data_IF_873676474833
#
_entry.id   IF_873676474833
#
_cell.length_a   1.000
_cell.length_b   1.000
_cell.length_c   1.000
_cell.angle_alpha   90.00
_cell.angle_beta   90.00
_cell.angle_gamma   90.00
#
_symmetry.space_group_name_H-M   'P 1'
#
loop_
_entity.id
_entity.type
_entity.pdbx_description
1 polymer ?
#
# COMPACT_ATOMS: atom_id res chain seq x y z
N UNK A 1 13.68 11.67 -4.03
CA UNK A 1 13.62 10.40 -4.17
C UNK A 1 15.37 9.68 -4.73
N UNK A 2 16.04 8.85 -3.75
CA UNK A 2 17.41 8.28 -3.53
C UNK A 2 17.31 8.29 -5.81
N UNK A 3 18.88 8.21 -6.19
CA UNK A 3 19.50 8.43 -7.50
C UNK A 3 19.35 7.14 -8.33
N UNK A 4 19.58 6.10 -7.26
CA UNK A 4 19.22 4.33 -7.87
C UNK A 4 18.01 4.26 -8.44
N UNK A 5 16.46 4.53 -7.62
CA UNK A 5 15.61 4.54 -7.99
C UNK A 5 14.80 5.14 -9.01
N UNK A 6 15.33 6.42 -8.87
CA UNK A 6 14.81 7.51 -9.82
C UNK A 6 15.84 6.85 -11.44
N UNK A 7 16.76 6.64 -11.35
CA UNK A 7 17.00 6.11 -12.76
C UNK A 7 15.93 4.52 -13.29
N UNK A 8 16.38 3.76 -12.04
CA UNK A 8 15.43 2.68 -12.67
C UNK A 8 13.70 2.88 -12.73
N UNK A 9 13.18 4.49 -12.29
CA UNK A 9 11.39 4.54 -12.42
C UNK A 9 11.60 5.41 -13.50
N UNK A 10 12.83 5.93 -14.36
CA UNK A 10 13.24 6.41 -15.93
C UNK A 10 12.72 5.59 -16.67
N UNK A 11 12.54 4.39 -16.70
CA UNK A 11 12.63 3.08 -17.81
C UNK A 11 11.20 2.46 -17.95
N UNK A 12 10.45 3.16 -16.84
CA UNK A 12 8.95 3.07 -16.40
C UNK A 12 8.18 3.35 -18.10
N UNK A 13 8.60 4.03 -18.46
CA UNK A 13 8.21 4.72 -20.18
C UNK A 13 9.02 3.70 -21.32
N UNK A 14 9.82 3.09 -21.16
CA UNK A 14 10.37 2.17 -22.03
C UNK A 14 9.43 0.94 -22.68
N UNK A 15 8.92 0.21 -21.29
CA UNK A 15 7.94 -0.55 -21.38
C UNK A 15 6.65 -0.39 -21.20
N UNK A 16 5.93 -1.51 -21.30
CA UNK A 16 4.20 -1.47 -21.57
C UNK A 16 4.00 -1.95 -19.67
N UNK A 17 4.56 -2.66 -18.96
CA UNK A 17 4.54 -3.29 -17.80
C UNK A 17 5.83 -2.82 -17.18
N UNK A 18 5.46 -2.43 -15.71
CA UNK A 18 6.66 -2.42 -14.38
C UNK A 18 6.38 -3.01 -13.60
N UNK A 19 7.32 -4.09 -13.21
CA UNK A 19 6.45 -4.60 -11.82
C UNK A 19 7.43 -3.98 -10.86
N UNK A 20 6.89 -3.72 -9.40
CA UNK A 20 7.62 -2.97 -8.33
C UNK A 20 7.57 -3.86 -7.67
N UNK A 21 8.56 -5.16 -6.84
CA UNK A 21 8.62 -6.33 -5.93
C UNK A 21 9.52 -5.55 -5.37
N UNK A 22 9.01 -5.68 -4.10
CA UNK A 22 10.21 -5.61 -2.59
C UNK A 22 8.43 -5.81 -1.22
N UNK A 23 9.31 -6.54 -0.82
CA UNK A 23 8.84 -6.31 0.84
C UNK A 23 8.13 -5.49 1.59
N UNK A 24 7.61 -5.36 2.54
CA UNK A 24 6.67 -3.89 2.83
C UNK A 24 7.95 -3.24 3.26
N UNK A 25 7.68 -2.11 4.03
CA UNK A 25 8.59 -0.93 4.65
C UNK A 25 9.63 -0.79 3.04
N UNK A 26 9.50 -0.80 2.69
CA UNK A 26 10.71 -0.64 1.66
C UNK A 26 10.62 0.61 0.88
N UNK A 27 9.23 1.28 0.88
CA UNK A 27 9.32 2.93 0.42
C UNK A 27 8.66 2.84 -1.25
N UNK A 28 8.13 1.81 -1.67
CA UNK A 28 8.15 1.47 -2.83
C UNK A 28 6.82 2.56 -3.21
N UNK A 29 5.60 2.33 -2.76
CA UNK A 29 4.13 3.63 -2.92
C UNK A 29 4.88 4.89 -2.90
N UNK A 30 5.87 5.36 -2.48
CA UNK A 30 6.32 6.35 -1.84
C UNK A 30 7.37 7.08 -3.11
N UNK A 31 8.20 5.91 -3.46
CA UNK A 31 9.21 6.39 -4.73
C UNK A 31 8.09 6.58 -6.32
N UNK A 32 7.42 5.79 -6.34
CA UNK A 32 6.49 6.34 -7.26
C UNK A 32 5.81 7.29 -7.74
N UNK A 33 4.95 7.34 -5.83
CA UNK A 33 4.38 8.71 -6.02
C UNK A 33 5.09 9.97 -6.05
N UNK A 34 6.47 10.08 -5.55
CA UNK A 34 7.49 11.34 -5.88
C UNK A 34 7.77 11.21 -7.20
N UNK A 35 7.81 9.81 -7.49
CA UNK A 35 8.52 10.25 -9.62
C UNK A 35 7.52 11.02 -9.97
N UNK A 36 6.28 10.13 -9.87
CA UNK A 36 5.11 10.82 -10.72
C UNK A 36 4.57 12.26 -10.23
N UNK A 37 4.72 12.78 -9.36
CA UNK A 37 4.32 13.86 -9.12
C UNK A 37 4.99 15.06 -10.28
N UNK A 38 6.41 14.79 -10.57
CA UNK A 38 6.77 15.70 -11.71
C UNK A 38 6.78 14.98 -12.83
N UNK A 39 5.97 14.38 -13.68
CA UNK A 39 5.86 13.44 -14.70
C UNK A 39 4.60 14.27 -15.35
N UNK A 40 4.92 14.69 -16.99
CA UNK A 40 4.00 15.43 -17.95
C UNK A 40 2.77 14.25 -17.97
N UNK A 41 2.70 12.94 -17.78
CA UNK A 41 1.57 12.36 -17.61
C UNK A 41 0.28 12.04 -17.38
N UNK A 42 -0.58 11.29 -17.91
CA UNK A 42 -1.81 11.57 -16.85
C UNK A 42 -1.76 10.22 -15.92
N UNK A 43 -1.91 10.53 -14.64
CA UNK A 43 -1.70 9.40 -13.58
C UNK A 43 -3.03 9.04 -13.33
N UNK A 44 -3.08 7.71 -13.71
CA UNK A 44 -4.53 6.92 -12.74
C UNK A 44 -3.53 6.25 -12.09
N UNK A 45 -4.46 6.14 -10.66
CA UNK A 45 -3.84 5.23 -9.14
C UNK A 45 -5.08 4.49 -8.65
N UNK A 46 -4.89 3.36 -8.69
CA UNK A 46 -5.21 2.64 -7.73
C UNK A 46 -4.79 1.89 -6.38
N UNK A 47 -5.01 1.73 -5.47
CA UNK A 47 -4.95 1.21 -3.96
C UNK A 47 -5.82 -0.39 -3.92
N UNK A 48 -5.14 -2.03 -4.31
CA UNK A 48 -5.95 -3.08 -4.05
C UNK A 48 -6.46 -3.02 -2.53
N UNK A 49 -7.73 -2.79 -1.92
CA UNK A 49 -7.52 -2.94 -0.69
C UNK A 49 -7.80 -4.54 0.07
N UNK A 50 -8.48 -5.47 -0.94
CA UNK A 50 -8.89 -7.10 -0.24
C UNK A 50 -8.67 -7.91 -1.73
N UNK A 51 -9.09 -8.55 -1.70
CA UNK A 51 -9.09 -9.64 -2.24
C UNK A 51 -10.71 -9.94 -3.68
N UNK A 52 -11.25 -9.19 -3.37
CA UNK A 52 -12.64 -9.03 -3.74
C UNK A 52 -12.18 -8.44 -5.39
N UNK A 53 -12.26 -9.55 -6.23
CA UNK A 53 -12.48 -9.30 -7.65
C UNK A 53 -13.37 -8.19 -7.87
N UNK A 54 -14.32 -8.31 -8.03
CA UNK A 54 -15.67 -6.93 -8.01
C UNK A 54 -15.42 -5.81 -7.81
N UNK A 55 -14.66 -5.64 -6.48
CA UNK A 55 -14.15 -4.73 -6.15
C UNK A 55 -13.09 -3.95 -6.52
N UNK A 56 -12.06 -4.74 -6.79
CA UNK A 56 -11.19 -4.80 -7.78
C UNK A 56 -11.41 -3.89 -9.15
N UNK A 57 -12.47 -4.92 -9.67
CA UNK A 57 -12.45 -4.38 -11.10
C UNK A 57 -13.81 -3.08 -11.77
N UNK A 58 -14.05 -2.78 -10.60
CA UNK A 58 -15.27 -1.60 -10.25
C UNK A 58 -14.13 -0.62 -10.62
N UNK A 59 -13.00 -0.36 -9.36
CA UNK A 59 -12.19 0.12 -8.67
C UNK A 59 -11.62 0.54 -10.79
N UNK A 60 -11.42 -0.31 -11.52
CA UNK A 60 -10.40 0.11 -12.31
C UNK A 60 -10.94 0.47 -13.82
N UNK A 61 -12.36 -0.01 -13.43
CA UNK A 61 -13.32 1.16 -14.41
C UNK A 61 -13.94 2.50 -14.32
N UNK A 62 -13.85 2.54 -12.85
CA UNK A 62 -13.62 4.19 -12.43
C UNK A 62 -12.50 4.57 -13.03
N UNK A 63 -11.26 4.18 -12.84
CA UNK A 63 -9.95 4.56 -13.75
C UNK A 63 -9.87 5.08 -15.23
N UNK A 64 -10.80 4.08 -16.05
CA UNK A 64 -10.81 4.22 -17.06
C UNK A 64 -11.65 5.36 -17.32
N UNK A 65 -12.96 5.17 -17.04
CA UNK A 65 -14.03 6.52 -16.91
C UNK A 65 -13.39 7.97 -17.09
N UNK A 66 -12.22 8.23 -16.24
CA UNK A 66 -11.29 9.26 -16.16
C UNK A 66 -10.52 9.49 -17.69
N UNK A 67 -10.24 8.49 -18.42
CA UNK A 67 -9.92 8.28 -19.57
C UNK A 67 -11.36 8.77 -21.01
N UNK A 68 -12.01 7.59 -20.51
CA UNK A 68 -13.94 7.29 -21.34
C UNK A 68 -14.38 6.85 -20.51
N UNK A 69 -16.10 7.28 -20.40
CA UNK A 69 -16.77 7.02 -19.66
C UNK A 69 -17.54 6.13 -20.37
N UNK A 70 -17.93 6.59 -21.61
CA UNK A 70 -18.66 5.36 -22.73
C UNK A 70 -18.29 3.62 -22.29
N UNK A 71 -16.94 3.93 -22.42
CA UNK A 71 -15.72 2.74 -22.17
C UNK A 71 -15.83 2.09 -20.93
N UNK A 72 -15.55 2.78 -19.73
CA UNK A 72 -16.01 2.54 -18.52
C UNK A 72 -17.12 1.56 -18.00
N UNK A 73 -18.32 2.37 -18.77
CA UNK A 73 -20.06 1.55 -18.46
C UNK A 73 -19.88 0.31 -19.54
N UNK A 74 -19.26 0.05 -20.44
CA UNK A 74 -19.67 -1.01 -21.21
C UNK A 74 -18.41 -2.27 -20.45
N UNK A 75 -17.33 -2.07 -19.86
CA UNK A 75 -16.90 -2.71 -18.71
C UNK A 75 -17.02 -3.25 -17.74
N UNK A 76 -18.07 -2.28 -17.17
CA UNK A 76 -19.04 -2.44 -15.66
C UNK A 76 -20.04 -3.39 -16.07
N UNK A 77 -20.90 -3.33 -17.33
CA UNK A 77 -21.83 -3.96 -17.87
C UNK A 77 -21.15 -5.90 -18.05
N UNK A 78 -20.03 -5.60 -18.68
CA UNK A 78 -19.30 -7.36 -18.87
C UNK A 78 -19.21 -8.00 -17.59
N UNK A 79 -18.74 -6.97 -16.85
CA UNK A 79 -18.16 -7.58 -15.80
C UNK A 79 -17.01 -7.75 -15.44
N UNK A 80 -16.16 -8.42 -13.81
CA UNK A 80 -14.54 -8.83 -14.47
C UNK A 80 -14.37 -9.90 -15.53
N UNK A 81 -13.11 -10.09 -16.35
CA UNK A 81 -12.29 -10.59 -16.91
C UNK A 81 -11.88 -12.20 -16.69
N UNK A 82 -13.37 -12.98 -16.03
CA UNK A 82 -13.15 -13.86 -15.26
C UNK A 82 -13.22 -15.07 -16.51
N UNK A 83 -14.14 -14.89 -17.20
CA UNK A 83 -13.56 -15.65 -18.69
C UNK A 83 -13.03 -15.36 -19.60
N UNK A 84 -12.30 -16.16 -20.73
CA UNK A 84 -12.01 -16.11 -21.85
C UNK A 84 -12.23 -14.58 -22.97
N UNK A 85 -14.12 -15.01 -22.81
CA UNK A 85 -14.78 -13.83 -23.91
C UNK A 85 -14.68 -12.44 -23.28
N UNK A 86 -15.26 -12.82 -22.08
CA UNK A 86 -15.26 -11.48 -20.97
C UNK A 86 -13.85 -10.63 -21.33
N UNK A 87 -13.06 -11.45 -21.17
CA UNK A 87 -11.20 -11.13 -21.01
C UNK A 87 -10.95 -9.98 -22.61
N UNK A 88 -11.43 -11.01 -23.97
CA UNK A 88 -11.21 -10.16 -24.93
C UNK A 88 -11.81 -9.23 -25.10
N UNK A 89 -13.75 -9.05 -25.11
CA UNK A 89 -14.29 -7.85 -25.33
C UNK A 89 -14.07 -6.86 -24.20
N UNK A 90 -13.25 -7.25 -23.33
CA UNK A 90 -12.58 -6.17 -22.30
C UNK A 90 -11.24 -5.49 -22.76
N UNK A 91 -10.56 -6.17 -23.29
CA UNK A 91 -9.27 -5.63 -24.07
C UNK A 91 -9.49 -4.97 -25.08
N UNK A 92 -10.51 -5.35 -25.89
CA UNK A 92 -11.00 -4.41 -27.52
C UNK A 92 -11.47 -2.90 -26.89
N UNK A 93 -12.55 -2.98 -26.08
CA UNK A 93 -12.56 -1.81 -25.07
C UNK A 93 -11.56 -1.05 -25.13
N UNK A 94 -10.81 -0.96 -24.12
CA UNK A 94 -9.30 -0.58 -23.66
C UNK A 94 -8.38 -0.59 -24.84
N UNK A 95 -7.90 -0.94 -25.35
CA UNK A 95 -7.39 -0.98 -26.98
C UNK A 95 -8.08 -0.03 -27.78
N UNK A 96 -9.14 0.01 -28.02
CA UNK A 96 -10.19 0.97 -28.52
C UNK A 96 -9.72 2.48 -28.01
N UNK A 97 -9.32 2.18 -27.01
CA UNK A 97 -9.28 4.06 -26.49
C UNK A 97 -8.24 5.03 -27.42
N UNK A 98 -7.93 6.36 -27.22
CA UNK A 98 -7.31 6.77 -27.61
C UNK A 98 -6.06 7.65 -26.64
N UNK A 99 -5.48 7.88 -26.81
CA UNK A 99 -4.22 7.92 -25.74
C UNK A 99 -3.41 9.30 -26.19
N UNK A 100 -3.96 10.51 -25.98
CA UNK A 100 -3.18 11.80 -26.77
C UNK A 100 -2.18 11.91 -26.23
N UNK A 101 -1.60 12.00 -24.79
CA UNK A 101 -0.55 11.81 -23.83
C UNK A 101 -0.29 10.14 -23.23
N UNK A 102 1.05 10.42 -22.66
CA UNK A 102 1.55 8.89 -21.80
C UNK A 102 0.62 9.19 -20.81
N UNK A 103 0.58 7.96 -20.52
CA UNK A 103 -0.67 7.54 -19.55
C UNK A 103 -0.37 6.53 -18.80
N UNK A 104 -0.33 6.86 -17.40
CA UNK A 104 0.56 5.81 -16.86
C UNK A 104 -0.75 4.90 -15.33
N UNK A 105 -1.52 3.85 -15.67
CA UNK A 105 -2.20 3.36 -14.92
C UNK A 105 -0.81 2.42 -13.59
N UNK A 106 -1.73 2.90 -12.26
CA UNK A 106 -1.16 2.59 -10.97
C UNK A 106 -1.49 1.86 -10.41
N UNK A 107 -1.50 0.54 -10.10
CA UNK A 107 -2.11 -0.75 -9.14
C UNK A 107 -1.15 -1.28 -8.02
N UNK A 108 -1.21 -0.36 -7.14
CA UNK A 108 -0.47 -0.25 -5.44
C UNK A 108 -0.94 -1.31 -4.49
N UNK A 109 -0.47 -2.44 -3.69
CA UNK A 109 -0.63 -3.52 -3.55
C UNK A 109 -1.16 -4.42 -3.85
N UNK A 110 -1.39 -4.72 -5.22
CA UNK A 110 -1.29 -6.33 -6.16
C UNK A 110 -1.31 -7.44 -5.60
N UNK A 111 -0.85 -7.33 -4.49
CA UNK A 111 -0.53 -9.06 -3.93
C UNK A 111 -1.69 -9.58 -2.66
N UNK A 112 -2.11 -8.19 -2.72
CA UNK A 112 -3.50 -8.43 -1.91
C UNK A 112 -4.70 -9.28 -2.70
N UNK A 113 -4.85 -9.32 -4.03
CA UNK A 113 -5.33 -9.52 -4.96
C UNK A 113 -5.18 -11.19 -5.67
N UNK A 114 -5.25 -12.30 -4.99
CA UNK A 114 -5.00 -13.61 -6.01
C UNK A 114 -6.07 -13.77 -6.98
N UNK A 115 -5.65 -13.32 -7.94
CA UNK A 115 -6.85 -13.91 -9.40
C UNK A 115 -6.04 -13.87 -10.99
N UNK A 116 -5.62 -15.03 -10.80
CA UNK A 116 -5.38 -15.31 -12.07
C UNK A 116 -6.11 -15.01 -13.30
N UNK A 117 -7.01 -14.51 -13.11
CA UNK A 117 -7.86 -14.12 -14.54
C UNK A 117 -7.65 -12.75 -14.37
N UNK A 118 -7.69 -12.20 -13.09
CA UNK A 118 -6.78 -10.55 -13.68
C UNK A 118 -5.39 -10.85 -14.12
N UNK A 119 -4.89 -11.39 -13.64
CA UNK A 119 -3.37 -11.60 -13.78
C UNK A 119 -3.19 -11.61 -15.33
N UNK A 120 -3.88 -12.56 -15.83
CA UNK A 120 -3.86 -13.08 -16.98
C UNK A 120 -4.80 -12.18 -18.47
N UNK A 121 -5.63 -10.64 -17.71
CA UNK A 121 -6.08 -9.97 -18.39
C UNK A 121 -5.30 -8.70 -18.29
N UNK A 122 -4.22 -8.47 -17.55
CA UNK A 122 -3.06 -7.87 -17.76
C UNK A 122 -1.72 -8.28 -18.35
N UNK A 123 -1.63 -9.39 -18.97
CA UNK A 123 -1.10 -9.76 -19.55
C UNK A 123 -1.03 -10.10 -20.63
N UNK A 124 -2.27 -9.97 -21.18
CA UNK A 124 -2.99 -9.70 -22.41
C UNK A 124 -3.14 -8.66 -22.66
N UNK A 125 -3.54 -7.39 -22.15
CA UNK A 125 -3.60 -6.12 -22.38
C UNK A 125 -1.99 -5.49 -22.52
N UNK A 126 -1.17 -5.52 -21.83
CA UNK A 126 0.51 -5.15 -22.05
C UNK A 126 0.91 -5.86 -23.50
N UNK A 127 0.74 -7.25 -24.22
CA UNK A 127 0.83 -7.77 -25.26
C UNK A 127 0.38 -7.20 -26.58
N UNK A 128 -0.84 -5.99 -26.30
CA UNK A 128 -1.65 -5.50 -27.17
C UNK A 128 -1.32 -3.80 -27.23
N UNK A 129 -0.37 -3.69 -26.09
CA UNK A 129 0.00 -2.23 -25.45
C UNK A 129 0.08 -0.98 -26.63
N UNK A 130 -0.75 -0.10 -26.14
CA UNK A 130 -0.78 1.06 -26.77
C UNK A 130 0.33 2.03 -26.29
N UNK A 131 1.45 2.36 -27.01
CA UNK A 131 2.70 2.96 -27.02
C UNK A 131 3.00 3.92 -26.21
N UNK A 132 1.55 5.08 -25.60
CA UNK A 132 1.39 5.66 -24.72
C UNK A 132 0.58 5.52 -23.67
N UNK A 133 0.35 3.98 -22.97
CA UNK A 133 -0.05 3.35 -21.95
C UNK A 133 1.10 2.78 -21.21
N UNK A 134 1.03 2.69 -20.17
CA UNK A 134 1.92 2.22 -19.04
C UNK A 134 1.74 1.38 -18.16
N UNK A 135 1.76 0.27 -17.35
CA UNK A 135 0.98 0.04 -16.08
C UNK A 135 2.11 -0.35 -15.23
N UNK A 136 2.01 0.25 -13.87
CA UNK A 136 2.87 0.40 -13.11
C UNK A 136 2.10 -0.60 -12.10
N UNK A 137 2.15 -1.82 -11.63
CA UNK A 137 2.08 -3.03 -10.43
C UNK A 137 3.23 -2.63 -9.49
N UNK A 138 2.82 -2.81 -8.09
CA UNK A 138 3.79 -2.55 -6.91
C UNK A 138 2.69 -3.20 -6.37
N UNK A 139 3.98 -4.20 -6.00
CA UNK A 139 3.65 -5.89 -4.63
C UNK A 139 4.34 -5.95 -3.92
N UNK A 140 4.06 -6.81 -3.15
CA UNK A 140 5.13 -7.17 -1.99
C UNK A 140 5.56 -8.99 -3.07
N UNK A 141 4.86 -9.29 -3.50
CA UNK A 141 4.97 -10.81 -4.26
C UNK A 141 5.43 -10.95 -5.98
N UNK A 142 5.41 -11.92 -6.75
CA UNK A 142 5.87 -11.93 -7.97
C UNK A 142 4.43 -11.49 -8.43
N UNK A 143 4.48 -10.64 -9.61
CA UNK A 143 3.37 -10.38 -10.04
C UNK A 143 2.09 -11.17 -10.55
N UNK A 144 3.01 -12.26 -11.45
CA UNK A 144 2.19 -13.50 -12.32
C UNK A 144 3.11 -14.54 -12.70
N UNK A 145 2.80 -16.25 -12.52
CA UNK A 145 3.80 -17.07 -12.65
C UNK A 145 4.62 -16.98 -14.23
N UNK A 146 3.79 -16.01 -15.16
CA UNK A 146 4.67 -15.56 -16.35
C UNK A 146 5.70 -14.23 -16.28
N UNK A 147 5.90 -13.72 -15.03
CA UNK A 147 6.47 -12.16 -15.25
C UNK A 147 8.02 -12.74 -15.63
N UNK A 148 8.60 -13.77 -15.60
CA UNK A 148 10.46 -14.17 -16.59
C UNK A 148 10.03 -14.02 -17.48
N UNK A 149 8.70 -14.60 -18.49
CA UNK A 149 8.53 -14.36 -19.85
C UNK A 149 8.49 -13.53 -20.39
N UNK A 150 7.36 -12.61 -19.48
CA UNK A 150 7.40 -11.02 -20.42
C UNK A 150 8.25 -10.46 -20.05
N UNK A 151 9.35 -10.41 -19.16
CA UNK A 151 10.75 -9.88 -19.08
C UNK A 151 11.66 -10.04 -20.04
N UNK A 152 11.54 -11.56 -20.70
CA UNK A 152 12.54 -11.94 -21.64
C UNK A 152 11.99 -11.62 -23.16
N UNK A 153 10.27 -11.28 -23.29
CA UNK A 153 10.09 -10.55 -24.47
C UNK A 153 9.94 -9.34 -24.45
N UNK A 154 10.83 -8.45 -23.42
CA UNK A 154 10.81 -7.29 -23.55
C UNK A 154 9.45 -6.65 -23.13
N UNK A 155 8.20 -6.97 -22.42
CA UNK A 155 7.22 -6.24 -22.40
C UNK A 155 7.12 -5.99 -20.31
N UNK A 156 7.83 -6.81 -19.95
CA UNK A 156 7.98 -6.35 -18.45
C UNK A 156 9.40 -5.83 -17.89
N UNK A 157 9.51 -4.67 -17.29
CA UNK A 157 10.56 -3.83 -16.59
C UNK A 157 10.41 -4.55 -14.80
N UNK A 158 11.11 -5.22 -14.23
CA UNK A 158 11.40 -5.40 -12.87
C UNK A 158 12.11 -4.66 -12.32
N UNK A 159 11.59 -3.85 -11.15
CA UNK A 159 12.24 -2.74 -10.61
C UNK A 159 12.02 -3.92 -8.69
N UNK A 160 13.00 -4.35 -8.26
CA UNK A 160 13.27 -5.65 -7.03
C UNK A 160 13.90 -4.88 -5.81
N UNK A 161 13.71 -5.55 -4.71
CA UNK A 161 14.11 -5.22 -3.59
C UNK A 161 15.21 -4.33 -3.67
N UNK A 162 16.79 -4.93 -4.42
CA UNK A 162 17.73 -4.02 -4.44
C UNK A 162 17.98 -3.09 -4.66
N UNK A 163 17.14 -2.30 -5.81
CA UNK A 163 16.83 -0.55 -5.93
C UNK A 163 16.72 -0.04 -5.03
N UNK A 164 15.64 -0.66 -3.99
CA UNK A 164 15.39 -0.01 -2.77
C UNK A 164 16.04 0.15 -1.27
N UNK A 165 16.85 -0.66 -1.04
CA UNK A 165 18.27 -1.11 -0.14
C UNK A 165 18.98 0.26 -0.13
N UNK A 166 19.22 0.77 1.10
CA UNK A 166 20.01 2.00 1.05
C UNK A 166 21.13 1.18 0.96
N UNK A 167 22.41 2.05 0.51
CA UNK A 167 23.73 1.76 0.79
C UNK A 167 24.34 2.73 1.78
N UNK A 168 25.86 2.33 2.49
CA UNK A 168 26.24 3.25 3.68
C UNK A 168 26.33 4.80 3.44
N UNK A 169 26.62 5.00 2.40
CA UNK A 169 26.98 6.36 2.30
C UNK A 169 25.39 7.33 1.88
N UNK A 170 24.18 6.08 1.36
CA UNK A 170 22.94 6.83 1.29
C UNK A 170 22.75 7.04 2.38
N UNK A 171 22.63 6.06 3.53
CA UNK A 171 22.73 6.24 4.79
C UNK A 171 22.58 7.46 5.72
N UNK A 172 23.76 7.74 5.41
CA UNK A 172 24.54 8.58 5.81
C UNK A 172 24.16 10.25 5.16
N UNK A 173 23.89 9.69 3.91
CA UNK A 173 23.41 11.32 3.10
C UNK A 173 21.77 11.70 4.20
N UNK A 174 20.98 10.36 3.91
CA UNK A 174 19.43 10.48 4.48
C UNK A 174 19.22 10.99 6.09
N UNK A 175 20.47 10.80 7.11
CA UNK A 175 20.19 10.95 8.17
C UNK A 175 21.05 12.73 8.26
N UNK A 176 21.79 12.77 7.48
CA UNK A 176 22.03 14.21 7.48
C UNK A 176 20.77 15.11 7.19
N UNK A 177 19.96 14.96 5.88
CA UNK A 177 18.88 15.59 5.13
C UNK A 177 18.30 15.50 6.67
N UNK A 178 18.22 14.46 7.77
CA UNK A 178 16.84 14.73 8.60
C UNK A 178 17.84 15.51 9.80
N UNK A 179 18.81 16.02 9.52
CA UNK A 179 19.46 16.63 10.85
C UNK A 179 20.31 16.01 11.66
N UNK A 180 20.14 14.63 11.39
CA UNK A 180 21.47 13.72 12.71
C UNK A 180 23.16 13.81 11.45
N UNK A 181 24.02 14.09 12.14
CA UNK A 181 25.39 13.57 12.14
C UNK A 181 25.92 12.16 12.24
N UNK A 182 25.97 11.07 11.03
CA UNK A 182 26.71 9.79 11.79
C UNK A 182 28.14 9.77 11.33
N UNK A 183 28.83 9.22 12.16
CA UNK A 183 29.99 8.82 11.78
C UNK A 183 29.83 7.35 10.88
N UNK A 184 31.12 7.08 10.43
CA UNK A 184 30.89 6.07 9.47
C UNK A 184 31.12 4.65 10.05
N UNK A 185 31.31 4.80 11.16
CA UNK A 185 31.42 3.58 11.89
C UNK A 185 29.85 3.32 12.08
N UNK A 186 29.08 4.17 12.72
CA UNK A 186 27.87 4.46 12.91
C UNK A 186 26.88 3.63 11.78
N UNK A 187 27.09 4.39 10.66
CA UNK A 187 25.95 3.97 9.44
C UNK A 187 26.87 2.39 8.69
N UNK A 188 27.86 2.32 9.26
CA UNK A 188 28.66 0.79 9.01
C UNK A 188 27.35 -0.27 9.89
N UNK A 189 27.55 -0.12 11.32
CA UNK A 189 26.75 -0.94 12.28
C UNK A 189 24.91 -0.76 12.10
N UNK A 190 24.27 0.68 11.45
CA UNK A 190 23.03 0.93 11.11
C UNK A 190 22.75 -0.12 9.65
N UNK A 191 23.81 -0.39 8.54
CA UNK A 191 23.95 -0.71 7.44
C UNK A 191 23.38 -2.47 8.13
N UNK A 192 24.72 -2.87 8.69
CA UNK A 192 24.72 -4.61 9.04
C UNK A 192 23.22 -5.11 9.88
N UNK A 193 22.71 -3.63 10.71
CA UNK A 193 21.47 -4.41 11.18
C UNK A 193 20.17 -4.14 10.44
N UNK A 194 20.23 -3.33 9.88
CA UNK A 194 18.98 -2.75 8.85
C UNK A 194 19.06 -3.41 7.36
N UNK A 195 20.21 -3.86 6.78
CA UNK A 195 20.60 -4.23 5.65
C UNK A 195 19.56 -2.77 4.57
N UNK A 196 19.94 -1.61 4.73
CA UNK A 196 19.30 -0.85 4.28
C UNK A 196 17.76 -0.64 4.16
N UNK A 197 17.01 -1.53 5.06
CA UNK A 197 15.60 -1.42 5.02
C UNK A 197 15.06 0.01 5.42
N UNK A 198 14.89 0.74 4.87
CA UNK A 198 14.14 2.44 5.23
C UNK A 198 13.39 2.39 6.11
N UNK A 199 12.32 1.05 6.42
CA UNK A 199 11.75 1.41 7.51
C UNK A 199 12.38 1.54 9.13
N UNK A 200 13.09 0.47 9.03
CA UNK A 200 14.00 0.10 9.80
C UNK A 200 14.90 1.40 10.09
N UNK A 201 15.37 1.81 8.65
CA UNK A 201 16.37 3.00 9.20
C UNK A 201 15.69 4.46 9.88
N UNK A 202 14.41 4.96 9.14
CA UNK A 202 13.85 5.49 10.08
C UNK A 202 13.65 5.42 11.43
N UNK A 203 12.88 4.15 12.03
CA UNK A 203 12.87 4.04 13.32
C UNK A 203 14.15 4.37 13.96
N UNK A 204 15.54 3.57 13.67
CA UNK A 204 16.73 4.04 14.50
C UNK A 204 17.18 5.76 14.45
N UNK A 205 16.63 5.84 13.24
CA UNK A 205 16.79 7.71 13.00
C UNK A 205 15.70 8.54 14.21
N UNK A 206 15.10 7.80 14.23
CA UNK A 206 13.80 8.50 15.80
C UNK A 206 14.17 8.62 17.30
N UNK A 207 14.61 6.73 16.90
CA UNK A 207 15.42 6.37 18.64
C UNK A 207 16.45 7.65 18.65
N UNK A 208 17.23 7.92 17.79
CA UNK A 208 18.33 8.37 17.86
C UNK A 208 18.28 10.06 18.55
N UNK A 209 17.34 10.67 17.52
CA UNK A 209 16.74 11.99 17.74
C UNK A 209 16.08 12.13 19.19
N UNK A 210 15.19 10.97 20.08
CA UNK A 210 14.71 11.02 20.97
C UNK A 210 15.88 10.70 21.95
N UNK A 211 16.93 9.94 21.80
CA UNK A 211 17.09 8.75 23.39
C UNK A 211 18.94 9.67 22.97
N UNK A 212 19.70 9.88 22.09
CA UNK A 212 20.63 10.14 21.54
C UNK A 212 21.68 8.84 21.18
N UNK A 213 21.42 7.91 21.30
CA UNK A 213 21.82 6.66 21.01
C UNK A 213 21.07 5.68 20.27
N UNK A 214 21.99 5.00 19.35
CA UNK A 214 22.30 4.18 17.83
C UNK A 214 21.83 2.80 18.82
N UNK A 215 20.67 2.18 19.46
CA UNK A 215 20.42 0.28 20.45
C UNK A 215 19.83 -0.32 18.56
N UNK A 216 21.01 -1.17 18.13
CA UNK A 216 20.88 -1.80 16.89
C UNK A 216 20.67 -3.11 17.24
N UNK A 217 20.58 -3.24 18.57
CA UNK A 217 20.08 -4.87 18.93
C UNK A 217 18.91 -4.99 19.00
N UNK A 218 17.58 -4.27 19.13
CA UNK A 218 16.41 -4.64 19.05
C UNK A 218 15.84 -5.26 18.10
N UNK A 219 14.43 -5.66 18.18
CA UNK A 219 13.56 -6.09 17.18
C UNK A 219 12.76 -4.91 16.42
N UNK A 220 12.11 -5.07 15.34
CA UNK A 220 11.56 -4.20 15.08
C UNK A 220 10.48 -3.58 15.59
N UNK A 221 10.09 -4.97 16.33
CA UNK A 221 8.92 -4.78 17.32
C UNK A 221 9.40 -3.96 18.44
N UNK A 222 10.08 -4.25 18.73
CA UNK A 222 11.17 -3.60 20.03
C UNK A 222 11.10 -1.90 19.82
N UNK A 223 11.95 -2.10 18.72
CA UNK A 223 12.09 -0.55 18.22
C UNK A 223 10.56 0.09 18.34
N UNK A 224 9.63 -0.32 17.33
CA UNK A 224 8.62 0.08 17.35
C UNK A 224 7.82 0.45 18.55
N UNK A 225 7.72 -0.22 19.17
CA UNK A 225 7.16 -0.45 20.64
C UNK A 225 7.59 0.69 21.58
N UNK A 226 8.98 1.09 21.17
CA UNK A 226 9.99 2.01 22.14
C UNK A 226 10.06 3.19 21.61
N UNK A 227 10.17 3.37 20.30
CA UNK A 227 9.99 5.00 19.64
C UNK A 227 8.67 5.31 19.47
N UNK A 228 7.76 4.40 19.09
CA UNK A 228 6.41 5.09 18.50
C UNK A 228 5.48 4.97 19.71
N UNK A 229 4.84 3.51 19.92
CA UNK A 229 4.31 3.38 20.58
C UNK A 229 4.36 3.49 22.76
N UNK A 230 5.34 3.40 22.96
CA UNK A 230 5.59 4.05 24.28
C UNK A 230 5.28 5.59 24.36
N UNK A 231 5.74 6.18 23.23
CA UNK A 231 5.35 7.83 23.34
C UNK A 231 3.68 7.93 23.16
N UNK A 232 2.89 7.02 22.75
CA UNK A 232 1.55 7.44 22.40
C UNK A 232 1.04 7.32 24.13
N UNK A 233 -0.08 8.19 24.30
CA UNK A 233 -1.26 8.42 25.30
C UNK A 233 -1.62 7.40 25.42
N UNK A 234 -2.21 7.11 26.60
CA UNK A 234 -2.90 5.63 26.86
C UNK A 234 -4.07 5.57 25.96
N UNK A 235 -4.84 6.80 25.67
CA UNK A 235 -6.21 6.84 25.02
C UNK A 235 -5.71 6.81 23.50
N UNK A 236 -4.59 7.40 23.02
CA UNK A 236 -4.29 6.99 21.52
C UNK A 236 -3.87 5.62 21.38
N UNK A 237 -3.24 4.39 22.31
CA UNK A 237 -3.01 3.51 22.56
C UNK A 237 -4.36 2.69 21.94
N UNK A 238 -5.30 3.10 23.09
CA UNK A 238 -6.49 2.22 22.90
C UNK A 238 -7.63 2.57 21.31
N UNK A 239 -7.23 3.57 21.33
CA UNK A 239 -7.86 4.24 20.07
C UNK A 239 -7.36 3.06 18.56
N UNK A 240 -5.58 3.50 19.01
CA UNK A 240 -5.12 2.72 17.78
C UNK A 240 -5.76 0.93 17.60
N UNK A 241 -5.61 0.13 18.99
CA UNK A 241 -5.73 -1.08 19.02
C UNK A 241 -7.10 -1.56 18.11
N UNK A 242 -8.23 -0.42 18.54
CA UNK A 242 -9.38 -0.42 17.48
C UNK A 242 -9.39 -0.26 16.35
N UNK A 243 -8.57 0.68 15.78
CA UNK A 243 -8.87 0.81 14.10
C UNK A 243 -7.33 0.18 13.53
N UNK A 244 -6.58 -0.47 13.59
CA UNK A 244 -5.17 -1.31 13.41
C UNK A 244 -5.94 -2.56 12.94
N UNK A 245 -7.39 -3.26 13.14
CA UNK A 245 -7.62 -3.73 12.38
C UNK A 245 -8.34 -3.84 10.59
N UNK A 246 -8.38 -2.83 10.27
CA UNK A 246 -8.14 -2.18 9.21
C UNK A 246 -6.78 -1.64 8.05
N UNK A 247 -7.00 -1.58 7.02
CA UNK A 247 -5.98 -1.68 6.09
C UNK A 247 -5.63 0.09 6.00
N UNK A 248 -6.82 0.53 5.93
CA UNK A 248 -7.63 2.07 5.63
C UNK A 248 -8.89 2.21 5.80
N UNK A 249 -9.23 3.33 6.42
CA UNK A 249 -10.64 3.40 7.06
C UNK A 249 -10.75 5.47 7.12
N UNK A 250 -12.09 5.17 7.11
CA UNK A 250 -12.65 6.70 7.17
C UNK A 250 -12.87 7.50 8.33
N UNK A 251 -12.74 8.52 8.64
CA UNK A 251 -12.74 9.60 9.47
C UNK A 251 -14.35 9.19 10.49
N UNK A 252 -15.60 9.06 9.40
CA UNK A 252 -16.82 8.15 9.90
C UNK A 252 -16.51 7.05 10.58
N UNK A 253 -15.44 6.45 9.79
CA UNK A 253 -15.29 4.75 10.19
C UNK A 253 -14.38 4.88 11.82
N UNK A 254 -13.72 5.42 12.07
CA UNK A 254 -12.90 5.75 13.31
C UNK A 254 -13.80 6.56 13.97
N UNK A 255 -14.92 7.05 14.33
CA UNK A 255 -15.81 7.86 14.97
C UNK A 255 -16.53 6.57 15.15
N UNK A 256 -17.00 5.96 14.46
CA UNK A 256 -18.15 4.70 15.09
C UNK A 256 -17.13 3.52 15.69
N UNK A 257 -16.05 3.08 15.76
CA UNK A 257 -15.30 2.39 16.03
C UNK A 257 -14.94 2.70 17.52
N UNK A 258 -13.98 3.99 17.85
CA UNK A 258 -13.98 5.17 18.66
C UNK A 258 -15.06 4.74 19.88
N UNK A 259 -16.26 5.47 19.40
CA UNK A 259 -17.36 5.50 20.23
C UNK A 259 -16.79 7.16 20.95
N UNK A 260 -15.75 8.01 20.62
CA UNK A 260 -15.84 8.97 21.52
C UNK A 260 -15.37 9.99 20.93
N UNK A 261 -15.57 11.63 20.79
CA UNK A 261 -15.92 12.56 20.06
C UNK A 261 -14.72 13.07 19.58
N UNK A 262 -13.36 12.68 20.39
CA UNK A 262 -11.73 12.74 19.96
C UNK A 262 -11.27 12.23 19.04
N UNK A 263 -11.68 11.24 18.28
CA UNK A 263 -11.43 10.48 16.85
C UNK A 263 -10.47 11.33 16.32
N UNK A 264 -11.09 12.55 15.70
CA UNK A 264 -10.45 13.41 14.72
C UNK A 264 -9.30 13.74 15.35
N UNK A 265 -9.21 14.55 16.90
CA UNK A 265 -8.15 14.81 17.20
C UNK A 265 -7.00 14.00 17.20
N UNK A 266 -6.98 12.89 17.49
CA UNK A 266 -6.38 11.87 17.69
C UNK A 266 -5.55 11.53 16.53
N UNK A 267 -6.68 11.36 15.64
CA UNK A 267 -6.07 10.84 13.98
C UNK A 267 -5.00 12.42 13.40
N UNK A 268 -5.36 13.51 13.93
CA UNK A 268 -4.80 14.75 13.71
C UNK A 268 -3.13 14.73 14.82
N UNK A 269 -2.85 14.48 15.55
CA UNK A 269 -1.65 14.10 16.15
C UNK A 269 -1.28 13.01 15.44
N UNK A 270 -1.63 11.82 15.18
CA UNK A 270 -1.14 10.48 14.27
C UNK A 270 -0.33 11.25 13.53
N UNK A 271 -0.96 11.55 12.28
CA UNK A 271 -0.26 12.64 10.83
C UNK A 271 0.21 14.09 11.14
N UNK A 272 0.38 14.27 11.63
CA UNK A 272 1.01 15.74 12.39
C UNK A 272 2.24 15.14 12.88
N UNK A 273 1.95 14.27 13.55
CA UNK A 273 3.70 13.31 14.08
C UNK A 273 4.63 12.53 13.38
N UNK A 274 3.59 12.66 11.92
CA UNK A 274 4.31 11.91 10.76
C UNK A 274 4.26 10.27 11.62
N UNK A 275 3.43 9.84 12.40
CA UNK A 275 3.51 8.38 13.21
C UNK A 275 2.98 7.46 12.56
N UNK A 276 3.49 7.04 11.02
CA UNK A 276 2.92 5.94 10.47
C UNK A 276 1.75 6.00 10.02
N UNK A 277 1.18 7.27 9.91
CA UNK A 277 -0.10 7.31 9.76
C UNK A 277 -0.05 8.63 8.79
N UNK A 278 -1.09 7.61 7.54
CA UNK A 278 -1.02 9.11 6.38
C UNK A 278 -2.68 9.31 5.84
N UNK A 279 -2.37 10.68 5.48
CA UNK A 279 -4.07 10.87 5.23
C UNK A 279 -4.21 10.83 3.39
N UNK A 280 -5.05 9.98 3.09
CA UNK A 280 -5.52 10.54 1.32
C UNK A 280 -6.77 11.53 0.93
N UNK A 281 -6.05 12.66 0.36
CA UNK A 281 -6.63 13.78 0.01
C UNK A 281 -7.40 13.14 -1.18
N UNK A 282 -7.46 12.33 -1.51
CA UNK A 282 -8.17 11.29 -2.84
C UNK A 282 -9.42 10.60 -2.14
N UNK A 283 -9.11 9.41 -1.72
CA UNK A 283 -9.99 8.60 -1.27
C UNK A 283 -10.63 9.31 0.39
N UNK A 284 -10.03 10.18 1.06
CA UNK A 284 -10.33 10.43 2.20
C UNK A 284 -10.76 9.79 3.20
N UNK A 285 -9.33 8.70 2.88
CA UNK A 285 -8.96 7.66 4.48
C UNK A 285 -7.96 7.87 5.17
N UNK A 286 -7.73 7.26 5.89
CA UNK A 286 -6.43 7.50 6.52
C UNK A 286 -5.84 5.83 6.42
N UNK A 287 -4.56 5.65 6.55
CA UNK A 287 -4.02 4.56 6.40
C UNK A 287 -2.34 4.28 7.33
N UNK A 288 -2.57 3.24 8.35
CA UNK A 288 -1.63 3.32 9.04
C UNK A 288 -0.65 2.39 8.66
N UNK A 289 0.81 3.01 8.63
CA UNK A 289 1.55 1.96 7.71
C UNK A 289 1.54 0.38 7.91
N UNK A 290 2.09 -0.41 7.12
CA UNK A 290 1.57 -1.84 7.59
C UNK A 290 2.62 -2.51 8.31
N UNK A 291 3.73 -1.82 8.53
CA UNK A 291 4.30 -2.40 10.05
C UNK A 291 4.17 -1.96 11.23
N UNK A 292 3.80 -0.76 10.84
CA UNK A 292 3.12 -0.38 12.58
C UNK A 292 1.87 -1.03 13.00
N UNK A 293 0.66 -1.11 11.98
CA UNK A 293 -0.59 -2.23 11.93
C UNK A 293 -0.06 -3.49 12.31
N UNK A 294 1.10 -4.03 11.73
CA UNK A 294 1.80 -5.29 12.07
C UNK A 294 1.83 -5.70 13.28
N UNK A 295 2.82 -4.74 14.01
CA UNK A 295 2.72 -4.52 15.46
C UNK A 295 1.50 -4.39 16.10
N UNK A 296 1.04 -3.60 15.94
CA UNK A 296 -0.68 -3.25 16.71
C UNK A 296 -1.62 -4.37 16.52
N UNK A 297 -1.83 -5.31 15.53
CA UNK A 297 -2.50 -6.63 15.54
C UNK A 297 -1.82 -7.97 16.07
N UNK A 298 -0.50 -7.72 16.24
CA UNK A 298 0.58 -8.80 16.83
C UNK A 298 -0.27 -8.32 18.57
N UNK A 299 -0.50 -6.91 18.94
CA UNK A 299 -0.62 -6.99 20.61
C UNK A 299 -2.09 -6.90 21.09
N UNK A 300 -3.12 -6.64 19.83
CA UNK A 300 -4.40 -7.02 19.61
C UNK A 300 -4.49 -8.74 19.72
N UNK A 301 -3.95 -9.86 19.18
CA UNK A 301 -3.89 -10.96 19.24
C UNK A 301 -3.28 -11.78 20.45
N UNK A 302 -2.84 -11.07 21.49
CA UNK A 302 -2.11 -11.40 22.67
C UNK A 302 -2.90 -10.85 23.97
N UNK A 303 -4.45 -10.11 23.38
CA UNK A 303 -5.02 -9.40 24.08
C UNK A 303 -6.17 -10.50 24.67
N UNK A 304 -7.33 -10.53 25.32
CA UNK A 304 -8.24 -11.85 25.89
C UNK A 304 -9.30 -11.58 24.68
N UNK A 305 -9.51 -12.83 24.11
CA UNK A 305 -10.31 -13.63 22.82
C UNK A 305 -11.24 -12.62 23.27
N UNK A 306 -12.00 -12.17 24.54
CA UNK A 306 -13.41 -11.28 24.66
C UNK A 306 -13.36 -10.20 24.33
N UNK A 307 -12.07 -9.35 24.16
CA UNK A 307 -11.79 -8.34 24.13
C UNK A 307 -11.33 -7.95 22.14
N UNK A 308 -10.64 -9.19 21.68
CA UNK A 308 -10.39 -9.00 20.25
C UNK A 308 -12.45 -9.72 19.57
N UNK A 309 -12.46 -10.35 20.19
CA UNK A 309 -13.96 -10.60 19.73
C UNK A 309 -14.97 -9.63 19.82
N UNK A 310 -14.50 -8.60 20.53
CA UNK A 310 -15.99 -7.53 21.08
C UNK A 310 -15.71 -6.21 19.65
N UNK A 311 -14.12 -6.26 19.36
CA UNK A 311 -13.70 -5.16 18.28
C UNK A 311 -14.00 -5.54 16.81
N UNK A 312 -14.24 -7.30 16.75
CA UNK A 312 -14.39 -7.27 15.49
C UNK A 312 -16.16 -7.53 14.71
N UNK A 313 -16.70 -7.46 15.93
CA UNK A 313 -18.53 -7.29 16.59
C UNK A 313 -18.70 -5.59 16.16
N UNK A 314 -17.88 -5.11 16.48
CA UNK A 314 -18.12 -3.72 16.53
C UNK A 314 -17.72 -3.40 14.88
N UNK A 315 -16.91 -3.52 14.24
CA UNK A 315 -16.68 -3.53 12.68
C UNK A 315 -17.86 -4.50 12.07
N UNK A 316 -17.89 -5.45 12.35
CA UNK A 316 -19.35 -5.94 11.74
C UNK A 316 -20.45 -5.24 11.58
N UNK A 317 -20.57 -4.43 12.51
CA UNK A 317 -22.12 -3.73 12.99
C UNK A 317 -21.67 -2.21 11.83
N UNK A 318 -20.76 -1.64 11.88
CA UNK A 318 -20.35 -0.34 11.13
C UNK A 318 -20.75 -0.96 9.51
N UNK A 319 -19.68 -2.12 9.08
CA UNK A 319 -19.83 -2.57 7.41
C UNK A 319 -21.64 -2.79 7.50
N UNK A 320 -22.45 -3.35 8.61
CA UNK A 320 -24.04 -3.56 8.23
C UNK A 320 -24.77 -2.27 8.10
N UNK A 321 -24.01 -1.69 8.85
CA UNK A 321 -24.97 0.22 8.69
C UNK A 321 -24.67 1.00 7.13
N UNK A 322 -23.52 0.32 6.76
CA UNK A 322 -23.48 0.93 5.81
C UNK A 322 -23.61 0.47 4.62
N UNK A 323 -24.32 -0.82 4.54
CA UNK A 323 -24.57 -1.87 3.62
C UNK A 323 -23.57 -2.87 2.97
N UNK A 324 -22.44 -2.81 3.81
CA UNK A 324 -21.19 -3.62 3.32
C UNK A 324 -21.33 -4.94 3.75
N UNK A 325 -22.33 -6.10 3.51
CA UNK A 325 -22.40 -7.14 3.28
C UNK A 325 -21.63 -7.92 3.74
N UNK A 326 -20.83 -8.09 2.80
CA UNK A 326 -19.04 -9.11 2.65
C UNK A 326 -18.05 -8.47 3.81
N UNK A 327 -18.19 -7.27 4.21
CA UNK A 327 -17.10 -6.86 4.81
C UNK A 327 -17.68 -6.82 6.03
N UNK A 328 -18.98 -7.18 6.44
CA UNK A 328 -19.47 -7.10 7.94
C UNK A 328 -19.61 -8.93 7.93
N UNK A 329 -20.14 -10.03 7.21
CA UNK A 329 -19.96 -11.09 6.81
C UNK A 329 -18.26 -11.17 7.93
N UNK A 330 -17.37 -10.45 6.96
CA UNK A 330 -16.05 -11.43 7.51
C UNK A 330 -15.85 -11.07 9.03
N UNK A 331 -16.33 -9.42 9.35
CA UNK A 331 -16.14 -9.44 10.53
C UNK A 331 -16.57 -9.68 11.79
N UNK A 332 -18.06 -10.66 11.28
CA UNK A 332 -18.77 -11.14 12.15
C UNK A 332 -18.35 -12.48 12.35
N UNK A 333 -17.54 -13.40 11.01
CA UNK A 333 -17.00 -14.67 11.32
C UNK A 333 -15.45 -14.22 12.09
N UNK A 334 -14.79 -13.43 12.23
CA UNK A 334 -13.85 -12.95 12.99
C UNK A 334 -14.47 -12.67 14.44
N UNK A 335 -15.54 -12.10 14.75
CA UNK A 335 -15.89 -12.52 16.20
C UNK A 335 -16.38 -13.37 16.60
N UNK A 336 -16.77 -14.59 16.12
CA UNK A 336 -17.16 -15.80 16.06
C UNK A 336 -18.67 -15.41 16.45
N UNK A 337 -19.32 -14.47 15.88
CA UNK A 337 -20.89 -13.80 15.91
C UNK A 337 -21.94 -14.46 14.87
N UNK A 338 -21.63 -15.73 15.15
CA UNK A 338 -22.29 -16.55 14.11
C UNK A 338 -24.24 -16.56 13.70
N UNK A 339 -24.51 -16.40 14.74
CA UNK A 339 -26.27 -15.54 14.97
C UNK A 339 -25.81 -14.72 13.90
N UNK A 340 -25.36 -13.27 13.18
CA UNK A 340 -25.63 -12.33 12.16
C UNK A 340 -25.05 -12.52 10.82
N UNK A 341 -24.69 -13.79 10.99
CA UNK A 341 -23.68 -14.26 9.45
C UNK A 341 -24.87 -14.77 8.50
#
# INVERSE_FOLDING_TARGET
>A
IRKPIRKALEKVWEYPLTVIEAPMGYGKTTAVREYLKNCKAKVLWQTVADDSISGFWNGFCRLIAKLNNQCAISLIDLGAPTSSICREESLDLITGLVFSRKTVIVIDDYHLLSCESIDKFFECLIKKAHPNLHIIVISREMFSENTAELMLKGYCYLIDKRNFEFTQDEIIEYYKLCGVQLKQQEASALYAYTEGWVSALYLCMLSIMQEGRIECQATLHELIEKVVYRNCSPELKAFLEVVCIFDSFSLKQAKAMWNKDNAEVLLCQLVAKNAFTTYDNVSKTYQIHNVFTSFLRDLLDRQEEKKQRSIYAMAGEWYLSVRDYINAMHYFYKAADFDKL
#
